data_IF_856061236448
#
_entry.id   IF_856061236448
#
_cell.length_a   1.000
_cell.length_b   1.000
_cell.length_c   1.000
_cell.angle_alpha   90.00
_cell.angle_beta   90.00
_cell.angle_gamma   90.00
#
_symmetry.space_group_name_H-M   'P 1'
#
loop_
_entity.id
_entity.type
_entity.pdbx_description
1 polymer ?
#
# COMPACT_ATOMS: atom_id res chain seq x y z
N UNK A 1 34.79 -50.58 -56.20
CA UNK A 1 34.49 -51.69 -55.21
C UNK A 1 33.19 -50.91 -54.62
N UNK A 2 31.92 -51.62 -55.18
CA UNK A 2 30.72 -50.90 -54.83
C UNK A 2 30.45 -51.44 -53.31
N UNK A 3 29.24 -50.09 -52.60
CA UNK A 3 28.47 -50.55 -51.08
C UNK A 3 28.65 -51.07 -50.21
N UNK A 4 28.12 -50.91 -49.01
CA UNK A 4 26.25 -50.40 -48.46
C UNK A 4 26.61 -50.16 -47.01
N UNK A 5 26.18 -48.90 -46.49
CA UNK A 5 24.76 -48.64 -45.65
C UNK A 5 24.65 -49.99 -44.69
N UNK A 6 24.06 -49.11 -43.67
CA UNK A 6 22.61 -49.25 -42.31
C UNK A 6 23.48 -50.28 -41.80
N UNK A 7 23.48 -49.80 -40.08
CA UNK A 7 22.20 -49.27 -39.19
C UNK A 7 22.52 -49.25 -38.21
N UNK A 8 22.46 -48.08 -37.58
CA UNK A 8 22.03 -48.28 -35.49
C UNK A 8 22.27 -47.16 -34.76
N UNK A 9 21.01 -46.51 -35.00
CA UNK A 9 20.47 -45.62 -33.90
C UNK A 9 19.81 -45.79 -32.87
N UNK A 10 20.86 -45.07 -31.88
CA UNK A 10 20.31 -44.94 -30.30
C UNK A 10 20.45 -44.19 -30.07
N UNK A 11 18.96 -43.33 -29.90
CA UNK A 11 19.08 -42.01 -29.06
C UNK A 11 18.89 -42.71 -27.52
N UNK A 12 20.03 -42.35 -26.56
CA UNK A 12 19.63 -41.98 -25.33
C UNK A 12 19.21 -40.54 -24.61
N UNK A 13 17.83 -40.52 -24.30
CA UNK A 13 17.53 -39.34 -23.82
C UNK A 13 18.19 -39.97 -21.85
N UNK A 14 18.83 -39.13 -21.51
CA UNK A 14 18.48 -39.37 -19.82
C UNK A 14 17.97 -38.05 -19.58
N UNK A 15 16.85 -38.16 -18.94
CA UNK A 15 15.68 -37.06 -18.03
C UNK A 15 16.81 -36.90 -17.11
N UNK A 16 16.74 -35.78 -16.38
CA UNK A 16 16.87 -35.39 -14.92
C UNK A 16 15.74 -35.07 -14.08
N UNK A 17 15.45 -36.28 -13.73
CA UNK A 17 14.25 -36.11 -12.37
C UNK A 17 14.04 -37.30 -11.43
N UNK A 18 14.99 -37.52 -10.64
CA UNK A 18 14.36 -37.19 -9.15
C UNK A 18 15.38 -38.07 -7.84
N UNK A 19 15.36 -37.16 -7.38
CA UNK A 19 15.17 -37.91 -5.74
C UNK A 19 16.70 -37.47 -4.96
N UNK A 20 16.90 -36.34 -4.26
CA UNK A 20 17.66 -36.28 -2.75
C UNK A 20 16.38 -35.73 -1.83
N UNK A 21 15.81 -36.21 -1.20
CA UNK A 21 15.17 -35.63 -0.09
C UNK A 21 16.57 -35.43 1.06
N UNK A 22 16.39 -33.98 1.79
CA UNK A 22 17.12 -33.61 2.54
C UNK A 22 18.03 -32.54 2.71
N UNK A 23 17.07 -30.93 2.73
CA UNK A 23 17.57 -30.41 3.48
C UNK A 23 16.56 -28.78 3.95
N UNK A 24 16.79 -28.73 4.86
CA UNK A 24 16.51 -27.96 6.32
C UNK A 24 15.35 -27.20 5.98
N UNK A 25 13.88 -27.48 6.67
CA UNK A 25 12.86 -26.56 7.01
C UNK A 25 13.30 -25.32 7.71
N UNK A 26 13.71 -24.28 6.55
CA UNK A 26 13.37 -22.99 7.13
C UNK A 26 12.05 -22.53 6.49
N UNK A 27 11.22 -22.84 6.96
CA UNK A 27 9.51 -22.27 7.01
C UNK A 27 10.35 -20.46 6.21
N UNK A 28 10.20 -20.36 5.31
CA UNK A 28 10.40 -18.66 5.23
C UNK A 28 9.27 -18.11 5.30
N UNK A 29 9.65 -17.29 6.64
CA UNK A 29 8.57 -16.06 7.01
C UNK A 29 8.39 -15.26 5.92
N UNK A 30 7.35 -15.48 5.07
CA UNK A 30 7.26 -14.49 4.37
C UNK A 30 6.44 -13.73 5.35
N UNK A 31 7.58 -12.57 5.67
CA UNK A 31 7.57 -11.25 6.36
C UNK A 31 6.25 -10.47 5.39
N UNK A 32 5.34 -10.16 5.52
CA UNK A 32 4.28 -9.72 4.74
C UNK A 32 4.60 -8.37 5.06
N UNK A 33 5.10 -7.43 3.82
CA UNK A 33 5.65 -6.14 3.73
C UNK A 33 4.19 -5.44 4.07
N UNK A 34 5.04 -4.11 5.04
CA UNK A 34 4.43 -3.15 5.88
C UNK A 34 3.34 -2.29 5.66
N UNK A 35 3.58 -2.14 4.18
CA UNK A 35 2.46 -1.41 3.40
C UNK A 35 2.88 -1.74 2.12
N UNK A 36 2.21 -0.88 0.92
CA UNK A 36 2.33 -1.01 -0.44
C UNK A 36 1.80 -0.18 -0.99
N UNK A 37 2.69 -0.10 -2.15
CA UNK A 37 2.41 1.24 -2.74
C UNK A 37 1.57 1.00 -3.95
N UNK A 38 0.43 2.05 -4.38
CA UNK A 38 -0.51 2.01 -5.34
C UNK A 38 -0.68 2.65 -6.80
N UNK A 39 -0.85 2.24 -7.84
CA UNK A 39 -0.53 3.58 -8.65
C UNK A 39 -1.69 4.46 -8.47
N UNK A 40 -1.82 5.99 -9.03
CA UNK A 40 -2.99 6.37 -8.69
C UNK A 40 -3.40 6.52 -10.34
N UNK A 41 -4.65 6.19 -10.74
CA UNK A 41 -5.31 6.15 -12.11
C UNK A 41 -5.34 7.80 -12.48
N UNK A 42 -5.45 8.05 -14.09
CA UNK A 42 -5.31 9.31 -14.59
C UNK A 42 -6.20 10.20 -13.73
N UNK A 43 -7.54 9.87 -13.61
CA UNK A 43 -9.24 10.17 -12.78
C UNK A 43 -8.41 10.87 -11.79
N UNK A 44 -8.08 9.98 -10.92
CA UNK A 44 -7.49 10.06 -9.63
C UNK A 44 -6.68 11.47 -9.22
N UNK A 45 -5.45 11.26 -10.15
CA UNK A 45 -4.36 11.78 -10.42
C UNK A 45 -4.62 13.67 -10.39
N UNK A 46 -5.59 13.55 -11.58
CA UNK A 46 -6.51 14.62 -11.59
C UNK A 46 -7.42 15.52 -10.31
N UNK A 47 -8.07 14.47 -9.49
CA UNK A 47 -8.26 15.11 -8.10
C UNK A 47 -7.78 15.20 -7.11
N UNK A 48 -6.53 14.27 -7.12
CA UNK A 48 -5.53 14.96 -6.34
C UNK A 48 -4.76 16.02 -6.34
N UNK A 49 -4.73 16.57 -7.57
CA UNK A 49 -4.65 17.89 -7.74
C UNK A 49 -5.46 19.41 -7.48
N UNK A 50 -6.74 18.83 -7.86
CA UNK A 50 -7.80 19.83 -7.77
C UNK A 50 -7.51 20.05 -5.60
N UNK A 51 -7.47 18.58 -4.93
CA UNK A 51 -7.47 18.34 -3.31
C UNK A 51 -6.05 19.28 -3.11
N UNK A 52 -5.01 18.90 -3.77
CA UNK A 52 -3.76 20.03 -3.58
C UNK A 52 -4.27 21.02 -3.58
N UNK A 53 -4.56 21.64 -4.32
CA UNK A 53 -4.74 22.99 -4.40
C UNK A 53 -5.77 23.74 -3.70
N UNK A 54 -6.68 23.20 -3.14
CA UNK A 54 -7.90 23.26 -2.26
C UNK A 54 -7.41 23.52 -0.62
N UNK A 55 -6.23 21.99 -0.05
CA UNK A 55 -5.72 22.20 0.77
C UNK A 55 -4.48 22.84 0.86
N UNK A 56 -3.87 23.83 -0.35
CA UNK A 56 -2.49 24.22 -0.33
C UNK A 56 -3.38 25.81 0.12
N UNK A 57 -4.10 26.15 -0.29
CA UNK A 57 -5.13 27.71 0.21
C UNK A 57 -5.46 27.73 1.48
N UNK A 58 -5.94 26.72 2.47
CA UNK A 58 -6.59 26.24 3.90
C UNK A 58 -5.43 26.35 5.11
N UNK A 59 -5.77 26.88 6.17
CA UNK A 59 -5.17 26.77 6.87
C UNK A 59 -5.17 25.91 8.17
N UNK A 60 -4.65 25.16 8.62
CA UNK A 60 -4.67 23.96 9.34
C UNK A 60 -5.19 23.53 10.94
N UNK A 61 -6.27 23.36 11.59
CA UNK A 61 -5.73 23.48 12.92
C UNK A 61 -5.21 22.68 13.55
N UNK A 62 -4.86 22.41 14.56
CA UNK A 62 -3.38 21.12 15.47
C UNK A 62 -4.38 20.30 16.30
N UNK A 63 -4.45 19.10 15.73
CA UNK A 63 -5.32 17.56 16.26
C UNK A 63 -3.96 17.28 17.63
N UNK A 64 -2.80 17.28 17.39
CA UNK A 64 -2.36 16.83 18.11
C UNK A 64 -0.73 16.98 18.14
N UNK A 65 0.25 17.18 18.60
CA UNK A 65 1.57 17.74 18.61
C UNK A 65 2.74 17.14 16.90
N UNK A 66 2.84 17.99 16.51
CA UNK A 66 3.06 17.75 15.10
C UNK A 66 2.40 16.82 13.66
N UNK A 67 1.10 16.85 14.49
CA UNK A 67 -0.36 16.66 13.11
C UNK A 67 -1.30 17.57 13.60
N UNK A 68 -0.91 18.08 12.22
CA UNK A 68 -2.07 19.02 11.96
C UNK A 68 -3.39 18.91 10.91
N UNK A 69 -4.77 19.24 10.85
CA UNK A 69 -5.76 18.73 10.14
C UNK A 69 -6.79 20.08 9.48
N UNK A 70 -7.20 19.24 8.28
CA UNK A 70 -7.45 20.35 7.28
C UNK A 70 -8.80 20.18 7.45
N UNK A 71 -9.57 19.13 7.82
CA UNK A 71 -10.84 18.19 7.63
C UNK A 71 -10.79 17.50 6.66
N UNK A 72 -11.87 17.70 5.86
CA UNK A 72 -12.05 17.02 4.80
C UNK A 72 -13.17 18.05 4.11
N UNK A 73 -12.08 19.02 2.91
CA UNK A 73 -12.55 19.97 2.18
C UNK A 73 -13.15 19.12 0.97
N UNK A 74 -13.72 19.95 0.13
CA UNK A 74 -15.06 19.60 -1.10
C UNK A 74 -13.85 18.66 -1.63
N UNK A 75 -12.83 18.93 -2.73
CA UNK A 75 -12.17 18.00 -3.56
C UNK A 75 -11.57 17.16 -2.76
N UNK A 76 -10.80 16.91 -1.55
CA UNK A 76 -10.99 15.94 -0.51
C UNK A 76 -11.72 14.43 -0.35
N UNK A 77 -12.90 14.89 -0.38
CA UNK A 77 -14.02 14.14 -0.52
C UNK A 77 -14.22 13.42 -1.77
N UNK A 78 -14.13 14.57 -2.96
CA UNK A 78 -14.83 13.84 -4.50
C UNK A 78 -12.95 13.00 -4.24
N UNK A 79 -11.80 13.05 -3.85
CA UNK A 79 -10.85 12.73 -4.24
C UNK A 79 -10.89 11.13 -3.20
N UNK A 80 -11.28 11.15 -1.99
CA UNK A 80 -11.54 9.95 -1.25
C UNK A 80 -13.01 9.14 -2.10
N UNK A 81 -13.93 9.81 -2.34
CA UNK A 81 -14.61 8.95 -3.14
C UNK A 81 -14.36 7.85 -4.33
N UNK A 82 -13.50 8.47 -5.24
CA UNK A 82 -12.62 8.00 -6.33
C UNK A 82 -11.86 6.68 -6.18
N UNK A 83 -11.19 7.37 -4.92
CA UNK A 83 -9.87 6.27 -4.59
C UNK A 83 -10.52 5.07 -3.63
N UNK A 84 -11.83 5.37 -2.92
CA UNK A 84 -12.79 3.92 -2.58
C UNK A 84 -13.55 3.12 -3.98
N UNK A 85 -14.03 4.12 -4.99
CA UNK A 85 -14.10 3.35 -5.81
C UNK A 85 -13.77 2.58 -6.50
N UNK A 86 -12.14 3.05 -7.15
CA UNK A 86 -10.82 2.36 -7.82
C UNK A 86 -10.60 1.23 -7.10
N UNK A 87 -10.74 1.10 -5.53
CA UNK A 87 -10.24 0.35 -4.69
C UNK A 87 -11.53 -0.57 -4.69
N UNK A 88 -12.44 -0.77 -5.06
CA UNK A 88 -13.60 -1.17 -5.27
C UNK A 88 -13.54 -2.23 -6.16
N UNK A 89 -13.26 -1.51 -7.56
CA UNK A 89 -13.04 -1.74 -9.10
C UNK A 89 -12.14 -2.91 -8.77
N UNK A 90 -10.56 -2.20 -8.09
CA UNK A 90 -9.77 -3.17 -8.71
C UNK A 90 -9.89 -4.06 -7.49
N UNK A 91 -11.05 -4.22 -6.54
CA UNK A 91 -11.19 -5.46 -5.62
C UNK A 91 -11.67 -6.62 -6.50
N UNK A 92 -11.85 -6.81 -7.67
CA UNK A 92 -12.23 -7.72 -9.14
C UNK A 92 -11.11 -7.79 -9.64
N UNK A 93 -10.09 -7.21 -9.34
CA UNK A 93 -8.59 -7.52 -10.44
C UNK A 93 -7.62 -7.72 -9.59
N UNK A 94 -6.37 -7.81 -9.68
CA UNK A 94 -4.93 -8.38 -9.09
C UNK A 94 -5.05 -7.51 -8.01
N UNK A 95 -4.80 -6.21 -7.72
CA UNK A 95 -4.88 -5.71 -6.29
C UNK A 95 -5.41 -6.04 -5.60
N UNK A 96 -7.31 -5.86 -5.70
CA UNK A 96 -8.00 -6.61 -4.76
C UNK A 96 -7.98 -8.30 -3.92
N UNK A 97 -7.77 -9.00 -4.67
CA UNK A 97 -7.83 -10.25 -4.10
C UNK A 97 -6.18 -10.18 -3.21
N UNK A 98 -5.08 -9.42 -3.54
CA UNK A 98 -4.11 -8.89 -2.88
C UNK A 98 -4.48 -8.32 -1.52
N UNK A 99 -5.26 -7.40 -1.22
CA UNK A 99 -5.73 -6.70 -0.11
C UNK A 99 -6.66 -7.88 0.98
N UNK A 100 -7.52 -8.27 -0.12
CA UNK A 100 -8.20 -9.38 0.70
C UNK A 100 -7.49 -10.58 1.29
N UNK A 101 -6.07 -11.32 0.39
CA UNK A 101 -5.76 -12.11 0.83
C UNK A 101 -4.43 -11.88 2.16
N UNK A 102 -4.37 -10.48 1.95
CA UNK A 102 -3.51 -10.02 3.27
C UNK A 102 -4.19 -9.90 4.48
N UNK A 103 -5.37 -9.07 4.41
CA UNK A 103 -6.70 -9.31 5.47
C UNK A 103 -6.43 -10.86 5.84
N UNK A 104 -7.43 -11.51 5.27
CA UNK A 104 -7.38 -13.06 5.56
C UNK A 104 -6.00 -14.09 5.81
N UNK A 105 -4.68 -13.52 5.51
CA UNK A 105 -3.88 -13.89 6.22
C UNK A 105 -3.47 -13.82 7.66
N UNK A 106 -3.69 -12.81 8.04
CA UNK A 106 -3.65 -12.35 9.58
C UNK A 106 -5.35 -12.69 10.22
N UNK A 107 -6.26 -13.77 9.40
CA UNK A 107 -7.60 -14.02 9.79
C UNK A 107 -8.16 -12.56 10.20
N UNK A 108 -8.48 -11.66 8.82
CA UNK A 108 -9.08 -10.51 8.75
C UNK A 108 -9.69 -10.49 7.70
N UNK A 109 -11.17 -9.50 7.66
CA UNK A 109 -11.32 -8.86 6.71
C UNK A 109 -11.60 -7.25 6.44
N UNK A 110 -11.49 -6.76 5.62
CA UNK A 110 -11.68 -5.47 4.84
C UNK A 110 -13.51 -4.84 4.82
N UNK A 111 -13.67 -3.79 5.51
CA UNK A 111 -14.50 -3.66 5.82
C UNK A 111 -14.98 -2.52 5.78
N UNK A 112 -16.05 -1.86 5.26
CA UNK A 112 -16.65 -0.40 4.95
C UNK A 112 -16.21 0.22 3.92
N UNK A 113 -15.29 -0.31 2.51
CA UNK A 113 -14.64 0.02 1.73
C UNK A 113 -15.31 1.04 1.00
N UNK A 114 -16.89 0.55 0.90
CA UNK A 114 -17.69 1.95 -0.05
C UNK A 114 -18.32 2.69 1.03
N UNK A 115 -18.27 2.74 2.34
CA UNK A 115 -18.30 3.59 3.15
C UNK A 115 -17.66 3.82 4.60
N UNK A 116 -16.80 4.39 4.62
CA UNK A 116 -15.53 4.11 6.01
C UNK A 116 -16.60 4.69 7.12
N UNK A 117 -16.74 3.56 7.84
CA UNK A 117 -17.19 4.37 9.64
C UNK A 117 -16.67 5.58 9.67
N UNK A 118 -14.71 5.80 9.76
CA UNK A 118 -14.28 6.81 10.16
C UNK A 118 -14.07 7.43 8.84
N UNK A 119 -14.29 9.29 8.84
CA UNK A 119 -14.73 10.07 7.93
C UNK A 119 -12.97 10.17 7.96
N UNK A 120 -12.66 10.00 6.41
CA UNK A 120 -11.47 10.29 5.68
C UNK A 120 -11.09 12.07 6.41
N UNK A 121 -9.77 12.61 6.47
CA UNK A 121 -9.59 13.73 6.81
C UNK A 121 -8.16 13.80 5.92
N UNK A 122 -7.99 15.00 5.68
CA UNK A 122 -6.49 15.82 5.20
C UNK A 122 -5.83 16.22 6.36
N UNK A 123 -4.50 15.88 6.36
CA UNK A 123 -3.43 16.10 7.48
C UNK A 123 -2.22 16.96 6.81
N UNK A 124 -1.36 17.45 7.61
CA UNK A 124 -0.46 17.92 7.78
C UNK A 124 0.21 17.76 8.96
N UNK A 125 1.42 16.51 8.68
CA UNK A 125 2.07 15.98 9.38
C UNK A 125 3.27 16.86 9.57
N UNK A 126 4.23 17.39 10.63
CA UNK A 126 5.44 18.17 10.70
C UNK A 126 6.38 17.24 10.52
N UNK A 127 7.88 17.62 10.51
CA UNK A 127 8.84 16.82 10.58
C UNK A 127 8.98 15.86 11.99
N UNK A 128 9.84 15.16 11.99
CA UNK A 128 10.15 14.29 12.97
C UNK A 128 8.59 13.78 13.71
N UNK A 129 7.55 13.81 13.40
CA UNK A 129 6.44 13.69 14.04
C UNK A 129 5.63 12.46 13.40
N UNK A 130 5.12 11.74 14.23
CA UNK A 130 4.54 9.95 13.66
C UNK A 130 3.29 10.25 13.40
N UNK A 131 1.98 9.76 12.28
CA UNK A 131 0.91 9.64 12.49
C UNK A 131 0.82 8.14 12.38
N UNK A 132 0.94 7.60 13.79
CA UNK A 132 0.03 6.06 14.03
C UNK A 132 -1.45 5.50 12.92
N UNK A 133 -1.39 4.93 12.92
CA UNK A 133 -2.66 4.13 12.71
C UNK A 133 -3.55 4.00 13.93
N UNK A 134 -5.13 3.76 13.31
CA UNK A 134 -5.94 3.25 14.31
C UNK A 134 -5.53 1.42 14.66
N UNK A 135 -5.54 0.90 16.13
CA UNK A 135 -5.81 -0.69 16.19
C UNK A 135 -6.98 -1.01 15.62
N UNK A 136 -7.06 -1.88 14.64
CA UNK A 136 -8.19 -2.90 13.91
C UNK A 136 -8.08 -1.77 12.41
N UNK A 137 -7.40 -1.22 12.43
CA UNK A 137 -7.64 -0.62 10.59
C UNK A 137 -6.42 -0.48 10.18
N UNK A 138 -6.23 -0.57 8.79
CA UNK A 138 -5.41 -0.25 7.99
C UNK A 138 -6.12 1.09 7.15
N UNK A 139 -5.18 1.45 6.77
CA UNK A 139 -5.27 3.22 6.01
C UNK A 139 -4.96 3.03 4.48
N UNK A 140 -5.70 4.03 3.86
CA UNK A 140 -5.11 4.71 2.22
C UNK A 140 -4.48 5.72 2.18
N UNK A 141 -3.65 6.25 2.09
CA UNK A 141 -3.08 7.30 2.35
C UNK A 141 -2.35 8.12 1.27
N UNK A 142 -3.07 9.17 0.61
CA UNK A 142 -2.28 9.36 -0.57
C UNK A 142 -1.48 11.17 -0.31
N UNK A 143 -0.89 11.54 -0.95
CA UNK A 143 -0.09 12.87 -0.98
C UNK A 143 -0.95 14.15 -1.31
N UNK A 144 -0.92 15.25 -1.11
CA UNK A 144 -1.45 16.50 -1.27
C UNK A 144 0.15 17.42 -1.63
N UNK A 145 0.31 16.77 -2.43
CA UNK A 145 1.69 17.84 -2.94
C UNK A 145 2.15 17.00 -4.65
N UNK A 146 2.82 17.53 -5.32
CA UNK A 146 3.41 17.80 -6.59
C UNK A 146 5.27 17.20 -6.21
N UNK A 147 5.76 17.06 -5.02
CA UNK A 147 7.08 16.30 -4.84
C UNK A 147 6.99 15.68 -3.89
N UNK A 148 8.16 14.67 -4.55
CA UNK A 148 8.27 13.30 -3.21
C UNK A 148 8.62 13.89 -2.12
N UNK A 149 7.93 12.64 -1.47
CA UNK A 149 8.07 12.88 0.11
C UNK A 149 9.44 11.80 0.74
N UNK A 150 10.46 12.03 1.60
CA UNK A 150 11.09 10.55 2.31
C UNK A 150 9.70 10.77 3.54
N UNK A 151 9.91 9.51 3.62
CA UNK A 151 8.93 9.40 4.98
C UNK A 151 9.75 7.71 5.43
N UNK A 152 9.24 7.76 6.56
CA UNK A 152 9.86 6.44 7.31
C UNK A 152 8.24 5.64 8.05
N UNK A 153 7.84 4.45 7.45
CA UNK A 153 7.22 3.67 8.09
C UNK A 153 7.19 2.81 8.79
N UNK A 154 7.14 3.11 10.58
CA UNK A 154 7.14 2.43 11.75
C UNK A 154 5.95 1.27 11.72
N UNK A 155 6.41 0.04 12.16
CA UNK A 155 5.60 -0.81 12.86
C UNK A 155 4.90 -0.62 13.90
N UNK A 156 4.04 -0.93 14.07
CA UNK A 156 3.04 -0.84 15.02
C UNK A 156 3.54 -1.01 16.01
N UNK A 157 4.28 -2.17 16.46
CA UNK A 157 5.56 -2.59 17.64
C UNK A 157 6.69 -1.57 17.93
N UNK A 158 6.44 -1.10 17.19
CA UNK A 158 8.14 0.40 16.85
C UNK A 158 9.41 -0.39 16.96
N UNK A 159 9.24 -2.15 16.16
CA UNK A 159 10.57 -2.75 16.55
C UNK A 159 11.37 -3.07 15.12
N UNK A 160 10.70 -2.58 13.53
CA UNK A 160 11.04 -2.17 12.47
C UNK A 160 10.72 -0.63 12.11
N UNK A 161 11.57 -0.22 11.18
CA UNK A 161 11.01 0.55 10.35
C UNK A 161 11.72 0.45 9.36
N UNK A 162 10.82 1.47 7.85
CA UNK A 162 11.54 1.33 6.73
C UNK A 162 11.42 2.87 5.84
N UNK A 163 12.56 2.93 5.34
CA UNK A 163 12.28 4.50 4.60
C UNK A 163 11.89 4.29 3.53
N UNK A 164 11.34 5.24 3.00
CA UNK A 164 11.01 5.06 1.54
C UNK A 164 10.63 6.64 1.07
N UNK A 165 10.81 6.84 -0.19
CA UNK A 165 10.75 7.66 -1.51
C UNK A 165 9.21 7.53 -1.63
N UNK A 166 8.21 8.36 -1.04
CA UNK A 166 7.09 8.41 -1.57
C UNK A 166 7.00 8.97 -2.63
N UNK A 167 6.45 8.63 -3.96
CA UNK A 167 5.94 9.88 -5.22
C UNK A 167 4.75 9.84 -5.17
N UNK A 168 4.33 11.25 -5.41
CA UNK A 168 2.43 11.85 -5.16
C UNK A 168 1.99 10.71 -6.47
N UNK A 169 2.79 10.15 -6.97
CA UNK A 169 1.21 9.71 -8.49
C UNK A 169 1.10 8.01 -7.80
N UNK A 170 1.48 7.67 -6.40
CA UNK A 170 1.12 6.50 -5.66
C UNK A 170 0.34 6.69 -4.53
N UNK A 171 -0.75 6.42 -4.27
CA UNK A 171 -0.94 6.13 -2.50
C UNK A 171 -0.20 4.83 -1.76
N UNK A 172 -0.11 5.47 -0.90
CA UNK A 172 0.17 3.85 0.25
C UNK A 172 -0.98 3.67 1.00
N UNK A 173 -0.63 2.09 0.73
CA UNK A 173 -1.61 1.48 1.71
C UNK A 173 -0.58 0.63 2.82
N UNK A 174 -1.10 1.34 4.21
CA UNK A 174 -0.78 1.20 5.43
C UNK A 174 -0.67 -0.10 6.14
N UNK A 175 -0.35 -1.15 6.41
CA UNK A 175 -0.87 -2.23 6.85
C UNK A 175 -0.09 -2.33 8.36
N UNK A 176 -0.92 -2.03 9.62
CA UNK A 176 -0.17 -1.46 10.76
C UNK A 176 0.61 -1.10 10.86
N UNK A 177 0.73 -0.15 10.50
CA UNK A 177 2.29 1.13 10.11
C UNK A 177 2.33 2.27 10.44
N UNK A 178 2.51 3.45 11.35
CA UNK A 178 2.87 4.61 11.37
C UNK A 178 3.76 5.46 10.15
N UNK A 179 2.94 6.38 9.86
CA UNK A 179 4.17 6.96 8.68
C UNK A 179 4.64 8.72 9.39
N UNK A 180 5.87 8.34 9.54
CA UNK A 180 6.63 9.29 9.70
C UNK A 180 7.01 10.89 8.71
N UNK A 181 7.26 11.57 8.89
CA UNK A 181 7.92 12.72 7.72
C UNK A 181 9.64 12.66 8.48
N UNK A 182 10.17 12.65 7.46
CA UNK A 182 11.43 12.89 7.09
C UNK A 182 12.25 14.31 7.02
N UNK A 183 11.35 14.45 5.72
CA UNK A 183 11.85 15.88 4.84
C UNK A 183 10.52 16.68 5.10
N UNK A 184 10.80 18.17 5.93
CA UNK A 184 9.92 19.13 5.78
C UNK A 184 8.47 18.63 6.24
N UNK A 185 7.44 19.45 5.96
CA UNK A 185 6.30 18.99 6.22
C UNK A 185 5.80 17.94 5.29
N UNK A 186 4.45 16.43 5.61
CA UNK A 186 3.85 16.22 4.49
C UNK A 186 2.57 16.62 4.44
N UNK A 187 1.53 16.74 3.65
CA UNK A 187 0.35 16.85 3.62
C UNK A 187 -0.40 15.52 2.70
N UNK A 188 -1.58 15.15 3.31
CA UNK A 188 -2.12 13.87 3.02
C UNK A 188 -3.52 14.03 3.42
N UNK A 189 -4.21 13.12 2.17
CA UNK A 189 -5.33 12.71 2.57
C UNK A 189 -5.12 11.29 2.94
N UNK A 190 -6.05 11.03 4.37
CA UNK A 190 -5.85 9.68 4.94
C UNK A 190 -7.30 9.22 5.14
N UNK A 191 -7.30 8.15 4.82
CA UNK A 191 -8.69 6.86 4.37
C UNK A 191 -8.43 5.74 5.45
N UNK A 192 -8.99 5.73 6.83
CA UNK A 192 -9.16 4.59 7.51
C UNK A 192 -10.11 3.68 6.80
N UNK A 193 -9.78 2.34 6.87
CA UNK A 193 -10.89 1.03 6.59
C UNK A 193 -10.40 0.12 7.45
N UNK A 194 -12.17 -0.46 8.29
CA UNK A 194 -11.96 -0.81 9.49
C UNK A 194 -11.78 -2.86 8.92
N UNK A 195 -10.91 -3.24 9.84
CA UNK A 195 -10.47 -4.48 9.95
C UNK A 195 -11.15 -5.66 11.02
N UNK A 196 -12.21 -6.46 10.68
CA UNK A 196 -12.75 -7.37 11.30
C UNK A 196 -12.06 -8.45 11.20
N UNK A 197 -12.68 -9.59 12.36
CA UNK A 197 -11.81 -10.82 12.28
C UNK A 197 -13.11 -11.39 11.21
N UNK A 198 -12.92 -12.66 10.60
CA UNK A 198 -13.11 -13.55 9.16
C UNK A 198 -14.48 -14.43 9.84
#
# INVERSE_FOLDING_TARGET
VFFSRASGVRLSFKSPWRHSNLCDGKYLSMTTPLYRLMPLSPQVQALQQDATTEVLTLFPVQKREGLLTYGLPKSCELLAEALLKDLVLSLSLVYGEDLKAWALSLGMVVKDVKMPEISPQAFRLEKGNTSTLLKGYTAVVVALGNTKYDVELISRDKRSSQQETWEPTSALHLRETGLKAQGGHIRFLYIPLHLEPA
#
